data_IF_866424129577
#
_entry.id   IF_866424129577
#
_cell.length_a   1.000
_cell.length_b   1.000
_cell.length_c   1.000
_cell.angle_alpha   90.00
_cell.angle_beta   90.00
_cell.angle_gamma   90.00
#
_symmetry.space_group_name_H-M   'P 1'
#
loop_
_entity.id
_entity.type
_entity.pdbx_description
1 polymer ?
#
# COMPACT_ATOMS: atom_id res chain seq x y z
N UNK A 1 -27.60 -27.00 53.04
CA UNK A 1 -26.53 -26.32 52.58
C UNK A 1 -25.50 -26.87 51.64
N UNK A 2 -26.16 -28.17 51.31
CA UNK A 2 -25.16 -28.64 49.79
C UNK A 2 -25.48 -28.39 48.77
N UNK A 3 -26.51 -27.82 48.62
CA UNK A 3 -27.18 -27.56 47.31
C UNK A 3 -26.46 -26.09 46.63
N UNK A 4 -26.31 -25.63 47.36
CA UNK A 4 -26.21 -23.98 46.70
C UNK A 4 -24.57 -23.98 46.23
N UNK A 5 -23.50 -25.17 47.17
CA UNK A 5 -22.16 -25.06 46.52
C UNK A 5 -21.66 -25.83 45.14
N UNK A 6 -22.67 -26.91 45.09
CA UNK A 6 -22.49 -27.28 43.61
C UNK A 6 -22.61 -26.46 42.46
N UNK A 7 -24.18 -25.44 42.36
CA UNK A 7 -24.52 -24.65 41.50
C UNK A 7 -22.99 -23.58 41.23
N UNK A 8 -22.62 -23.02 42.21
CA UNK A 8 -21.26 -22.40 41.94
C UNK A 8 -20.54 -22.63 41.28
N UNK A 9 -19.86 -24.09 41.62
CA UNK A 9 -18.48 -25.17 40.77
C UNK A 9 -19.12 -24.96 39.67
N UNK A 10 -20.39 -25.34 39.30
CA UNK A 10 -20.92 -25.60 37.81
C UNK A 10 -20.80 -23.79 36.86
N UNK A 11 -21.19 -23.08 37.69
CA UNK A 11 -20.74 -21.48 37.03
C UNK A 11 -19.44 -21.11 37.27
N UNK A 12 -18.69 -21.83 37.57
CA UNK A 12 -17.38 -21.01 37.30
C UNK A 12 -15.91 -22.05 36.16
N UNK A 13 -16.86 -23.27 36.29
CA UNK A 13 -16.51 -24.15 34.71
C UNK A 13 -16.76 -23.93 33.50
N UNK A 14 -18.01 -22.88 33.51
CA UNK A 14 -18.52 -22.13 32.51
C UNK A 14 -17.79 -21.20 31.75
N UNK A 15 -17.35 -20.38 32.84
CA UNK A 15 -16.80 -19.45 32.40
C UNK A 15 -15.04 -19.45 32.02
N UNK A 16 -14.25 -20.65 32.04
CA UNK A 16 -13.01 -20.61 31.76
C UNK A 16 -12.83 -21.27 30.15
N UNK A 17 -13.65 -21.30 29.70
CA UNK A 17 -13.77 -21.91 28.24
C UNK A 17 -14.44 -20.95 26.78
N UNK A 18 -14.13 -19.64 27.02
CA UNK A 18 -13.85 -18.41 26.30
C UNK A 18 -12.71 -17.63 26.24
N UNK A 19 -11.55 -17.89 26.54
CA UNK A 19 -10.34 -17.76 26.34
C UNK A 19 -9.53 -18.59 25.51
N UNK A 20 -10.13 -18.88 24.46
CA UNK A 20 -9.45 -19.61 23.08
C UNK A 20 -8.77 -17.84 22.58
N UNK A 21 -7.13 -17.68 23.32
CA UNK A 21 -6.58 -16.63 22.10
C UNK A 21 -6.77 -17.29 20.86
N UNK A 22 -7.19 -16.38 19.99
CA UNK A 22 -7.35 -16.25 18.25
C UNK A 22 -6.23 -16.83 18.01
N UNK A 23 -6.38 -18.34 17.95
CA UNK A 23 -5.35 -19.62 17.25
C UNK A 23 -5.02 -18.96 15.85
N UNK A 24 -4.11 -18.46 15.83
CA UNK A 24 -3.42 -17.82 14.45
C UNK A 24 -3.77 -19.29 13.45
N UNK A 25 -4.41 -19.04 12.51
CA UNK A 25 -4.90 -19.93 11.16
C UNK A 25 -3.59 -20.68 10.72
N UNK A 26 -2.76 -19.70 10.73
CA UNK A 26 -1.28 -20.11 9.96
C UNK A 26 -0.20 -19.11 10.89
N UNK A 27 0.15 -20.43 11.98
CA UNK A 27 1.68 -19.62 12.63
C UNK A 27 2.64 -19.27 12.19
N UNK A 28 2.84 -19.91 11.21
CA UNK A 28 4.03 -19.50 9.80
C UNK A 28 3.68 -18.17 9.48
N UNK A 29 2.79 -17.82 8.99
CA UNK A 29 2.37 -16.79 8.48
C UNK A 29 2.62 -15.71 9.40
N UNK A 30 2.32 -15.94 10.43
CA UNK A 30 2.67 -14.69 11.87
C UNK A 30 3.86 -14.66 12.14
N UNK A 31 4.57 -15.43 12.17
CA UNK A 31 6.26 -15.65 12.26
C UNK A 31 6.76 -15.09 11.29
N UNK A 32 6.84 -15.29 10.05
CA UNK A 32 6.98 -14.43 8.79
C UNK A 32 6.80 -13.40 8.63
N UNK A 33 5.50 -12.79 8.75
CA UNK A 33 4.68 -11.60 8.97
C UNK A 33 5.43 -10.68 10.18
N UNK A 34 5.61 -11.10 10.94
CA UNK A 34 6.60 -10.15 12.34
C UNK A 34 7.81 -10.18 11.86
N UNK A 35 8.67 -11.36 11.29
CA UNK A 35 10.01 -11.09 10.88
C UNK A 35 10.01 -10.11 9.59
N UNK A 36 9.30 -9.75 8.68
CA UNK A 36 8.93 -8.97 7.46
C UNK A 36 8.54 -7.39 8.16
N UNK A 37 7.97 -7.51 9.05
CA UNK A 37 8.08 -6.35 9.34
C UNK A 37 8.94 -5.69 10.73
N UNK A 38 9.45 -6.55 11.44
CA UNK A 38 10.90 -6.02 12.05
C UNK A 38 12.15 -5.76 10.93
N UNK A 39 12.24 -6.59 9.62
CA UNK A 39 13.35 -6.16 9.18
C UNK A 39 12.94 -5.27 8.02
N UNK A 40 11.68 -4.20 7.29
CA UNK A 40 11.48 -3.49 6.26
C UNK A 40 10.66 -2.34 7.09
N UNK A 41 9.95 -2.38 8.20
CA UNK A 41 9.33 -1.20 8.71
C UNK A 41 10.40 0.17 9.06
N UNK A 42 11.34 -0.43 9.48
CA UNK A 42 12.44 0.81 9.43
C UNK A 42 13.27 1.49 8.24
N UNK A 43 13.18 0.82 7.47
CA UNK A 43 13.59 0.61 5.60
C UNK A 43 12.31 1.19 5.12
N UNK A 44 11.17 1.27 4.80
CA UNK A 44 10.24 2.10 4.20
C UNK A 44 9.78 2.93 4.70
N UNK A 45 9.74 3.29 5.92
CA UNK A 45 9.30 4.26 6.61
C UNK A 45 10.30 5.73 6.48
N UNK A 46 9.59 6.35 5.84
CA UNK A 46 10.39 7.55 5.36
C UNK A 46 9.43 8.04 4.41
N UNK A 47 10.24 9.43 3.37
CA UNK A 47 9.61 9.56 2.23
C UNK A 47 9.96 9.42 0.80
N UNK A 48 9.39 9.06 -0.08
CA UNK A 48 9.61 7.98 -1.22
C UNK A 48 9.10 8.98 -2.38
N UNK A 49 9.51 9.05 -3.78
CA UNK A 49 8.76 9.93 -4.82
C UNK A 49 9.04 9.10 -6.59
N UNK A 50 8.16 9.26 -7.05
CA UNK A 50 8.65 8.94 -8.19
C UNK A 50 8.14 9.77 -9.72
N UNK A 51 9.04 10.05 -10.79
CA UNK A 51 8.38 10.85 -11.64
C UNK A 51 8.34 10.65 -12.71
N UNK A 52 7.70 10.51 -13.58
CA UNK A 52 7.37 10.04 -14.69
C UNK A 52 6.84 11.02 -16.21
N UNK A 53 7.96 11.10 -17.14
CA UNK A 53 7.62 12.12 -17.84
C UNK A 53 7.91 11.21 -19.33
N UNK A 54 6.21 11.08 -19.84
CA UNK A 54 6.56 11.08 -21.61
C UNK A 54 5.15 11.69 -22.66
N UNK A 55 5.98 11.52 -23.58
CA UNK A 55 5.39 12.15 -24.71
C UNK A 55 3.73 12.98 -24.76
N UNK A 56 2.68 11.99 -23.66
CA UNK A 56 1.36 12.15 -23.93
C UNK A 56 1.17 11.87 -22.19
N UNK A 57 2.06 11.33 -21.32
CA UNK A 57 1.45 11.34 -19.76
C UNK A 57 2.61 12.04 -19.13
N UNK A 58 2.85 12.70 -18.23
CA UNK A 58 3.42 13.30 -16.77
C UNK A 58 2.82 12.61 -15.71
N UNK A 59 3.49 12.00 -14.33
CA UNK A 59 2.98 11.61 -13.58
C UNK A 59 3.73 12.33 -12.26
N UNK A 60 3.88 12.38 -11.55
CA UNK A 60 4.41 12.48 -9.92
C UNK A 60 3.24 12.16 -8.70
N UNK A 61 4.07 11.09 -7.70
CA UNK A 61 4.21 10.82 -6.62
C UNK A 61 4.73 10.55 -6.04
N UNK A 62 4.27 11.63 -4.38
CA UNK A 62 5.17 10.94 -3.37
C UNK A 62 4.32 10.48 -2.16
N UNK A 63 5.28 9.31 -1.38
CA UNK A 63 4.84 9.02 -0.19
C UNK A 63 5.58 8.85 0.79
N UNK A 64 5.29 9.51 1.67
CA UNK A 64 5.66 9.25 3.17
C UNK A 64 5.03 8.32 4.01
N UNK A 65 5.63 7.57 4.43
CA UNK A 65 5.19 6.31 5.39
C UNK A 65 6.26 6.50 6.88
N UNK A 66 4.93 6.41 7.77
CA UNK A 66 5.16 6.58 9.21
C UNK A 66 5.27 5.34 9.90
N UNK A 67 6.42 4.67 10.68
CA UNK A 67 6.09 3.99 11.58
C UNK A 67 5.29 2.95 11.95
N UNK A 68 4.21 4.24 12.14
CA UNK A 68 3.42 3.48 13.01
C UNK A 68 2.21 2.82 12.36
N UNK A 69 2.39 2.65 11.05
CA UNK A 69 1.37 2.33 10.22
C UNK A 69 0.67 3.31 8.84
N UNK A 70 0.19 4.20 9.43
CA UNK A 70 0.12 5.62 8.63
C UNK A 70 1.12 5.91 7.43
N UNK A 71 0.13 6.83 6.68
CA UNK A 71 1.01 7.55 5.61
C UNK A 71 0.15 8.51 4.96
N UNK A 72 1.31 9.55 4.13
CA UNK A 72 0.49 10.73 3.56
C UNK A 72 1.16 10.19 2.04
N UNK A 73 0.46 11.19 1.05
CA UNK A 73 1.05 11.05 -0.10
C UNK A 73 0.53 12.53 -1.04
N UNK A 74 1.12 12.83 -2.04
CA UNK A 74 0.80 13.45 -2.50
C UNK A 74 0.64 13.25 -4.26
N UNK A 75 0.10 13.41 -5.19
CA UNK A 75 0.00 12.78 -6.75
C UNK A 75 -0.49 14.28 -7.31
N UNK A 76 0.12 14.24 -8.34
CA UNK A 76 0.08 15.04 -9.97
C UNK A 76 0.32 14.58 -11.00
N UNK A 77 -1.14 14.51 -12.25
CA UNK A 77 -0.86 13.73 -12.97
C UNK A 77 -1.25 14.43 -14.35
N UNK A 78 -0.54 14.48 -15.44
CA UNK A 78 -1.24 15.18 -16.75
C UNK A 78 -1.24 14.26 -17.12
N UNK A 79 -2.13 14.34 -18.66
CA UNK A 79 -2.16 14.02 -19.97
C UNK A 79 -2.25 14.58 -21.16
N UNK A 80 -2.06 14.43 -22.62
CA UNK A 80 -2.09 15.53 -23.80
C UNK A 80 -2.50 14.03 -24.75
N UNK A 81 -3.24 14.70 -25.83
CA UNK A 81 -3.66 14.25 -26.49
C UNK A 81 -2.84 14.68 -28.25
N UNK A 82 -2.64 13.72 -28.93
CA UNK A 82 -1.80 13.65 -30.23
C UNK A 82 -3.32 14.22 -30.99
N UNK A 83 -3.81 15.33 -31.69
CA UNK A 83 -4.59 15.34 -32.71
C UNK A 83 -4.54 15.76 -34.19
N UNK A 84 -5.06 15.82 -35.22
CA UNK A 84 -4.55 16.36 -36.56
C UNK A 84 -5.55 17.43 -36.79
N UNK A 85 -4.98 19.28 -36.81
CA UNK A 85 -5.22 19.76 -37.57
C UNK A 85 -4.98 20.67 -38.60
N UNK A 86 -5.89 21.09 -39.44
CA UNK A 86 -5.21 21.48 -40.86
C UNK A 86 -4.28 20.54 -41.61
N UNK A 87 -4.68 18.96 -41.41
CA UNK A 87 -3.54 18.13 -41.56
C UNK A 87 -2.14 17.73 -41.06
N UNK A 88 -1.83 18.38 -40.13
CA UNK A 88 -0.83 18.60 -39.51
C UNK A 88 -0.91 17.73 -37.81
N UNK A 89 -0.60 16.99 -37.52
CA UNK A 89 -0.37 16.12 -36.24
C UNK A 89 0.43 17.44 -35.00
N UNK A 90 -0.23 17.08 -34.12
CA UNK A 90 0.20 18.40 -33.07
C UNK A 90 -0.67 17.81 -31.84
N UNK A 91 0.33 18.03 -30.60
CA UNK A 91 -0.19 17.50 -29.40
C UNK A 91 -0.97 19.29 -28.55
N UNK A 92 -2.28 18.59 -27.48
CA UNK A 92 -2.96 19.41 -27.41
C UNK A 92 -2.35 19.98 -25.77
N UNK A 93 -2.68 20.78 -25.78
CA UNK A 93 -2.39 21.28 -24.07
C UNK A 93 -2.33 20.08 -22.81
N UNK A 94 -1.69 20.28 -22.39
CA UNK A 94 -1.55 20.01 -20.79
C UNK A 94 -3.31 19.58 -20.09
N UNK A 95 -3.39 18.54 -19.70
CA UNK A 95 -4.72 18.63 -18.91
C UNK A 95 -4.50 17.48 -17.50
N UNK A 96 -5.12 18.28 -16.55
CA UNK A 96 -5.13 17.92 -15.25
C UNK A 96 -5.91 16.06 -15.49
N UNK A 97 -5.41 15.31 -14.91
CA UNK A 97 -6.31 14.28 -14.13
C UNK A 97 -7.21 14.44 -12.90
N UNK A 98 -8.22 15.46 -12.96
CA UNK A 98 -8.51 16.03 -11.66
C UNK A 98 -9.01 14.89 -10.18
N UNK A 99 -9.11 13.49 -11.15
CA UNK A 99 -10.05 12.82 -10.28
C UNK A 99 -8.61 11.97 -9.58
N UNK A 100 -7.02 12.21 -9.83
CA UNK A 100 -6.34 11.44 -9.43
C UNK A 100 -5.05 12.46 -8.89
N UNK A 101 -5.49 13.71 -9.30
CA UNK A 101 -4.68 14.75 -7.88
C UNK A 101 -4.95 15.22 -6.99
N UNK A 102 -3.93 15.31 -6.07
CA UNK A 102 -4.43 15.72 -4.96
C UNK A 102 -3.26 15.38 -4.15
N UNK A 103 -3.60 15.59 -2.68
CA UNK A 103 -3.26 15.17 -1.06
C UNK A 103 -3.95 13.66 -0.85
N UNK A 104 -3.92 13.09 -0.18
CA UNK A 104 -4.46 11.82 0.76
C UNK A 104 -3.33 11.28 1.73
N UNK A 105 -4.31 10.87 2.55
CA UNK A 105 -3.74 9.83 4.15
C UNK A 105 -4.21 8.54 4.07
N UNK A 106 -3.35 7.94 4.08
CA UNK A 106 -4.06 6.28 4.74
C UNK A 106 -3.17 5.52 5.61
N UNK A 107 -3.14 4.06 5.19
CA UNK A 107 -3.00 3.17 6.47
C UNK A 107 -1.83 2.12 5.58
N UNK A 108 -0.50 1.77 5.98
CA UNK A 108 -0.22 0.71 5.58
C UNK A 108 0.31 -0.42 5.98
N UNK A 109 0.56 -1.69 5.75
CA UNK A 109 1.07 -2.60 6.55
C UNK A 109 1.69 -3.77 5.85
N UNK A 110 3.05 -4.59 6.51
CA UNK A 110 3.71 -5.84 5.58
C UNK A 110 2.56 -6.69 6.47
N UNK A 111 2.79 -7.61 5.42
CA UNK A 111 2.10 -9.38 5.62
C UNK A 111 2.65 -10.54 4.82
N UNK A 112 3.13 -11.29 5.36
CA UNK A 112 3.25 -12.85 4.51
C UNK A 112 2.05 -13.23 4.18
N UNK A 113 1.68 -14.14 3.00
CA UNK A 113 0.29 -14.45 2.97
C UNK A 113 0.41 -14.97 2.09
N UNK A 114 -0.47 -16.30 2.15
CA UNK A 114 -0.77 -17.46 0.81
C UNK A 114 -1.62 -17.05 0.73
N UNK A 115 -1.99 -17.61 -0.93
CA UNK A 115 -3.38 -17.20 -1.20
C UNK A 115 -4.24 -18.50 -0.97
N UNK A 116 -3.47 -19.83 -0.70
CA UNK A 116 -4.09 -20.85 -0.02
C UNK A 116 -3.36 -21.78 0.41
N UNK A 117 -3.82 -22.51 1.31
CA UNK A 117 -3.12 -23.83 1.83
C UNK A 117 -2.41 -24.54 1.03
N UNK A 118 -0.68 -24.65 1.47
CA UNK A 118 0.33 -25.68 0.69
C UNK A 118 0.53 -24.51 -0.75
N UNK A 119 0.24 -23.38 -1.06
CA UNK A 119 0.68 -22.52 -1.67
C UNK A 119 2.32 -21.66 -1.53
N UNK A 120 3.03 -21.19 -2.40
CA UNK A 120 4.14 -20.47 -2.32
C UNK A 120 3.67 -19.15 -1.36
N UNK A 121 3.77 -18.77 -0.50
CA UNK A 121 3.85 -17.62 -0.15
C UNK A 121 4.47 -16.38 -0.60
N UNK A 122 4.00 -15.01 -0.30
CA UNK A 122 4.50 -13.99 -0.68
C UNK A 122 4.62 -12.64 0.62
N UNK A 123 5.39 -11.87 0.32
CA UNK A 123 5.49 -10.43 0.89
C UNK A 123 4.71 -9.63 0.87
N UNK A 124 4.02 -8.99 1.27
CA UNK A 124 2.65 -7.97 0.73
C UNK A 124 3.13 -6.83 1.41
N UNK A 125 3.15 -5.92 0.90
CA UNK A 125 2.76 -4.46 1.30
C UNK A 125 1.26 -3.74 0.82
N UNK A 126 0.47 -3.35 2.22
CA UNK A 126 -0.91 -3.22 1.66
C UNK A 126 -0.93 -1.47 1.69
N UNK A 127 -1.40 -0.95 1.05
CA UNK A 127 -1.80 0.49 1.04
C UNK A 127 -3.63 0.62 1.15
N UNK A 128 -3.75 1.60 1.98
CA UNK A 128 -5.24 1.63 2.02
C UNK A 128 -5.21 3.27 2.19
N UNK A 129 -5.71 3.94 1.04
CA UNK A 129 -5.40 5.78 1.41
C UNK A 129 -6.94 6.26 0.58
N UNK A 130 -6.99 7.29 1.39
CA UNK A 130 -8.54 7.91 1.13
C UNK A 130 -7.91 9.51 0.80
N UNK A 131 -8.38 10.21 -0.22
CA UNK A 131 -8.05 11.09 -1.23
C UNK A 131 -9.21 12.21 -0.54
N UNK A 132 -8.85 13.31 -0.23
CA UNK A 132 -8.91 14.34 0.38
C UNK A 132 -10.85 14.55 -0.04
N UNK A 133 -11.50 14.99 1.06
CA UNK A 133 -12.57 15.03 1.39
C UNK A 133 -13.84 15.79 0.09
N UNK A 134 -12.93 15.73 -1.11
CA UNK A 134 -14.05 16.26 -2.50
C UNK A 134 -13.74 14.83 -3.14
N UNK A 135 -13.29 14.25 -2.75
CA UNK A 135 -12.81 12.62 -3.77
C UNK A 135 -13.19 11.57 -2.79
N UNK A 136 -14.84 11.10 -2.79
CA UNK A 136 -14.70 10.24 -1.68
C UNK A 136 -14.82 8.78 -2.12
N UNK A 137 -13.39 8.60 -3.09
CA UNK A 137 -12.51 7.40 -3.08
C UNK A 137 -11.45 6.49 -2.13
N UNK A 138 -12.06 5.68 -2.20
CA UNK A 138 -11.23 4.37 -1.47
C UNK A 138 -10.10 4.17 -2.55
N UNK A 139 -8.71 4.16 -1.82
CA UNK A 139 -7.64 3.55 -3.35
C UNK A 139 -7.67 2.33 -2.62
N UNK A 140 -7.55 1.67 -3.14
CA UNK A 140 -7.08 -0.42 -2.79
C UNK A 140 -6.15 -0.46 -3.30
N UNK A 141 -5.18 -0.98 -2.16
CA UNK A 141 -4.04 -2.05 -2.33
C UNK A 141 -3.11 -2.10 -3.57
N UNK A 142 -2.02 -1.87 -3.21
CA UNK A 142 -1.00 -2.12 -4.40
C UNK A 142 -0.47 -4.18 -3.74
N UNK A 143 -1.20 -4.81 -4.39
CA UNK A 143 -0.10 -5.95 -3.64
C UNK A 143 0.94 -6.32 -4.13
N UNK A 144 2.06 -6.11 -3.39
CA UNK A 144 2.92 -6.23 -3.47
C UNK A 144 3.71 -7.91 -3.75
N UNK A 145 3.87 -8.63 -4.79
CA UNK A 145 3.85 -9.95 -5.00
C UNK A 145 5.51 -10.04 -4.96
N UNK A 146 6.43 -8.49 -4.23
CA UNK A 146 8.08 -8.23 -4.07
C UNK A 146 7.90 -7.62 -3.56
N UNK A 147 8.96 -7.05 -2.55
CA UNK A 147 9.35 -5.92 -1.86
C UNK A 147 11.15 -6.22 -2.49
N UNK A 148 11.37 -5.44 -3.92
CA UNK A 148 12.65 -5.30 -4.06
C UNK A 148 13.29 -4.04 -3.36
N UNK A 149 13.69 -4.34 -1.86
CA UNK A 149 14.62 -3.35 -1.44
C UNK A 149 15.81 -3.44 -1.67
N UNK A 150 16.58 -2.55 -2.77
CA UNK A 150 17.44 -2.29 -2.85
C UNK A 150 18.98 -2.66 -1.78
N UNK A 151 19.44 -3.22 -2.09
CA UNK A 151 20.71 -3.16 -0.60
C UNK A 151 21.22 -1.84 -0.29
N UNK A 152 21.04 -0.86 -0.97
CA UNK A 152 21.28 0.95 -0.68
C UNK A 152 20.66 1.57 -0.01
N UNK A 153 19.00 1.12 0.49
CA UNK A 153 18.00 1.53 0.98
C UNK A 153 17.74 3.17 0.23
N UNK A 154 17.92 2.78 -1.42
CA UNK A 154 17.38 4.02 -2.18
C UNK A 154 16.54 4.11 -2.91
N UNK A 155 15.65 3.06 -3.27
CA UNK A 155 15.29 2.67 -4.01
C UNK A 155 13.93 1.90 -3.56
N UNK A 156 12.81 2.07 -3.59
CA UNK A 156 11.43 1.11 -3.33
C UNK A 156 10.35 0.37 -4.66
N UNK A 157 10.52 -0.85 -4.62
CA UNK A 157 9.59 -1.21 -5.89
C UNK A 157 8.39 -1.52 -5.37
N UNK A 158 7.22 -1.21 -6.47
CA UNK A 158 5.68 -1.91 -6.46
C UNK A 158 5.45 -2.69 -7.72
N UNK A 159 4.99 -3.70 -7.34
CA UNK A 159 4.26 -4.32 -8.75
C UNK A 159 2.66 -3.98 -8.39
N UNK A 160 2.29 -3.41 -10.01
CA UNK A 160 1.41 -3.49 -9.84
C UNK A 160 0.84 -1.94 -9.22
N UNK A 161 1.66 -1.01 -9.55
CA UNK A 161 1.67 0.11 -9.34
C UNK A 161 1.01 1.56 -10.41
N UNK A 162 0.06 2.65 -9.63
CA UNK A 162 -0.59 3.26 -10.49
C UNK A 162 0.54 4.31 -11.48
N UNK A 163 1.23 3.61 -12.31
CA UNK A 163 1.79 4.50 -12.98
C UNK A 163 1.33 4.28 -14.55
N UNK A 164 0.55 5.58 -14.88
CA UNK A 164 -0.43 5.18 -16.26
C UNK A 164 0.78 5.42 -17.32
N UNK A 165 0.29 3.80 -17.89
CA UNK A 165 1.81 3.15 -19.06
C UNK A 165 2.87 2.66 -18.43
N UNK A 166 2.69 1.99 -17.37
CA UNK A 166 3.58 1.27 -17.11
C UNK A 166 4.28 -0.03 -17.59
N UNK A 167 5.20 0.77 -18.08
CA UNK A 167 6.33 -0.78 -19.16
C UNK A 167 6.04 -2.14 -17.66
N UNK A 168 5.69 -2.91 -17.74
CA UNK A 168 5.72 -4.31 -16.72
C UNK A 168 5.66 -4.46 -15.58
N UNK A 169 4.23 -3.13 -15.18
CA UNK A 169 3.95 -3.44 -13.66
C UNK A 169 4.52 -3.10 -12.56
N UNK A 170 5.76 -2.72 -12.66
CA UNK A 170 6.69 -2.44 -11.62
C UNK A 170 6.94 -1.01 -11.84
N UNK A 171 6.68 -0.08 -10.62
CA UNK A 171 7.13 1.38 -10.30
C UNK A 171 7.90 1.20 -9.12
N UNK A 172 9.19 1.98 -9.37
CA UNK A 172 10.14 2.26 -8.82
C UNK A 172 10.17 3.49 -8.09
N UNK A 173 10.23 3.27 -7.00
CA UNK A 173 10.42 4.83 -5.97
C UNK A 173 11.43 4.90 -5.29
N UNK A 174 11.94 6.62 -5.90
CA UNK A 174 13.38 6.67 -5.13
C UNK A 174 13.38 7.24 -3.36
N UNK A 175 14.26 7.20 -2.87
CA UNK A 175 14.17 8.09 -1.60
C UNK A 175 14.09 9.04 -1.52
N UNK A 176 13.45 10.06 -0.88
CA UNK A 176 14.13 11.45 -0.48
C UNK A 176 12.70 12.52 -0.98
N UNK A 177 12.98 13.41 -0.25
CA UNK A 177 11.90 14.07 -0.48
C UNK A 177 11.82 15.46 -2.18
N UNK A 178 11.11 15.72 -2.89
CA UNK A 178 10.81 16.00 -4.37
C UNK A 178 9.63 16.85 -3.94
N UNK A 179 9.68 17.52 -5.71
CA UNK A 179 8.76 18.18 -5.80
C UNK A 179 8.49 18.23 -7.01
N UNK A 180 7.08 17.92 -8.42
CA UNK A 180 7.20 18.04 -9.65
C UNK A 180 7.73 18.65 -10.26
N UNK A 181 8.56 18.16 -11.04
CA UNK A 181 9.36 19.25 -12.04
C UNK A 181 8.59 20.07 -12.97
N UNK A 182 6.82 20.01 -13.14
CA UNK A 182 6.05 20.09 -14.06
C UNK A 182 4.70 20.75 -13.36
#
# INVERSE_FOLDING_TARGET
MKKTIITILLALVSLASCSSDPQWADEEAHEKTEQLRKQYTPIIAGTWHVEYIKEKGRFFERLTFSADGTFTGMRKWQTRKLVTIDGKEQYTDWQEKEDYNGTFTGTWKLSWERDKEGAPGANRLWLSAVFDENHDRTYYAYDLNALFIHADETTLSFTGGFVPNGVDGETVYTRGDAEPSF
#
